data_IF_834600803579
#
_entry.id   IF_834600803579
#
_cell.length_a   1.000
_cell.length_b   1.000
_cell.length_c   1.000
_cell.angle_alpha   90.00
_cell.angle_beta   90.00
_cell.angle_gamma   90.00
#
_symmetry.space_group_name_H-M   'P 1'
#
loop_
_entity.id
_entity.type
_entity.pdbx_description
1 polymer ?
#
# COMPACT_ATOMS: atom_id res chain seq x y z
N UNK A 1 -14.61 10.20 -3.02
CA UNK A 1 -15.85 10.29 -2.79
C UNK A 1 -16.43 11.66 -2.37
N UNK A 2 -17.81 12.10 -2.84
CA UNK A 2 -17.92 13.41 -2.32
C UNK A 2 -18.81 14.09 -3.45
N UNK A 3 -19.22 13.15 -4.96
CA UNK A 3 -20.03 13.62 -5.99
C UNK A 3 -21.30 13.69 -5.71
N UNK A 4 -21.84 14.28 -5.86
CA UNK A 4 -23.50 13.85 -5.43
C UNK A 4 -23.96 12.97 -6.66
N UNK A 5 -24.39 12.18 -6.54
CA UNK A 5 -25.18 10.71 -6.93
C UNK A 5 -26.84 10.64 -7.11
N UNK A 6 -27.22 9.96 -7.80
CA UNK A 6 -28.98 9.50 -7.43
C UNK A 6 -28.79 8.04 -8.18
N UNK A 7 -29.69 7.66 -7.07
CA UNK A 7 -30.23 5.77 -7.60
C UNK A 7 -31.26 6.20 -8.52
N UNK A 8 -31.31 5.71 -9.58
CA UNK A 8 -32.29 5.34 -10.76
C UNK A 8 -32.65 3.97 -10.58
N UNK A 9 -33.91 3.58 -11.22
CA UNK A 9 -34.39 2.28 -11.47
C UNK A 9 -33.50 2.10 -12.96
N UNK A 10 -33.10 0.68 -13.07
CA UNK A 10 -32.24 -0.16 -14.42
C UNK A 10 -32.70 0.16 -15.39
N UNK A 11 -34.11 0.86 -15.71
CA UNK A 11 -34.86 0.63 -16.90
C UNK A 11 -34.67 2.24 -17.50
N UNK A 12 -34.18 3.00 -16.75
CA UNK A 12 -33.80 4.33 -17.27
C UNK A 12 -32.05 4.61 -17.80
N UNK A 13 -31.61 3.23 -17.58
CA UNK A 13 -29.93 3.38 -17.80
C UNK A 13 -29.86 3.61 -19.70
N UNK A 14 -30.78 2.67 -20.44
CA UNK A 14 -30.82 3.40 -21.68
C UNK A 14 -30.67 5.26 -22.66
N UNK A 15 -31.43 5.43 -21.63
CA UNK A 15 -31.94 7.20 -21.58
C UNK A 15 -30.42 7.61 -20.76
N UNK A 16 -29.81 7.56 -20.35
CA UNK A 16 -29.15 8.00 -19.23
C UNK A 16 -27.66 8.14 -19.88
N UNK A 17 -27.22 6.55 -20.62
CA UNK A 17 -26.30 6.46 -22.21
C UNK A 17 -26.46 7.28 -23.21
N UNK A 18 -27.74 7.56 -24.11
CA UNK A 18 -28.19 8.44 -24.64
C UNK A 18 -28.11 9.34 -24.09
N UNK A 19 -27.88 10.87 -23.08
CA UNK A 19 -28.15 11.44 -22.21
C UNK A 19 -26.50 12.34 -22.42
N UNK A 20 -25.48 10.85 -22.69
CA UNK A 20 -24.17 11.07 -21.69
C UNK A 20 -23.91 11.32 -20.55
N UNK A 21 -24.94 10.81 -19.76
CA UNK A 21 -24.52 10.61 -18.18
C UNK A 21 -23.56 9.38 -17.38
N UNK A 22 -22.50 9.42 -16.53
CA UNK A 22 -22.08 8.41 -16.01
C UNK A 22 -22.66 7.70 -15.35
N UNK A 23 -22.53 6.50 -15.21
CA UNK A 23 -23.69 5.41 -14.55
C UNK A 23 -22.51 4.57 -13.67
N UNK A 24 -22.93 3.98 -12.81
CA UNK A 24 -22.25 3.22 -12.45
C UNK A 24 -23.56 1.82 -11.75
N UNK A 25 -22.99 0.44 -12.03
CA UNK A 25 -24.38 -0.58 -11.41
C UNK A 25 -24.07 -0.60 -9.72
N UNK A 26 -25.10 -0.84 -9.00
CA UNK A 26 -25.05 -1.03 -7.16
C UNK A 26 -23.36 -2.13 -6.99
N UNK A 27 -23.23 -3.15 -7.89
CA UNK A 27 -22.16 -3.87 -7.56
C UNK A 27 -21.11 -3.16 -7.57
N UNK A 28 -20.65 -3.01 -8.73
CA UNK A 28 -19.40 -1.89 -9.32
C UNK A 28 -19.10 -0.61 -7.81
N UNK A 29 -20.43 0.39 -7.70
CA UNK A 29 -20.51 1.49 -6.40
C UNK A 29 -19.57 0.65 -5.01
N UNK A 30 -20.48 -0.72 -4.86
CA UNK A 30 -20.44 -1.26 -3.66
C UNK A 30 -18.55 -1.43 -3.48
N UNK A 31 -18.16 -2.51 -4.04
CA UNK A 31 -16.60 -2.60 -4.40
C UNK A 31 -15.86 -1.56 -4.60
N UNK A 32 -16.17 -0.09 -4.74
CA UNK A 32 -15.41 0.31 -4.67
C UNK A 32 -15.32 1.28 -3.69
N UNK A 33 -16.29 1.61 -2.98
CA UNK A 33 -16.12 1.89 -1.73
C UNK A 33 -15.72 1.06 -0.68
N UNK A 34 -16.09 -0.41 -0.53
CA UNK A 34 -15.07 -1.43 0.12
C UNK A 34 -13.99 -1.22 -0.12
N UNK A 35 -13.22 -1.44 -1.51
CA UNK A 35 -11.81 -1.33 -1.35
C UNK A 35 -11.22 -0.25 -0.98
N UNK A 36 -11.92 1.20 -1.21
CA UNK A 36 -11.58 2.40 -0.69
C UNK A 36 -11.01 2.15 0.77
N UNK A 37 -12.18 1.53 1.69
CA UNK A 37 -12.32 1.49 3.01
C UNK A 37 -10.84 0.38 3.21
N UNK A 38 -10.87 -0.40 3.19
CA UNK A 38 -9.92 -1.65 3.42
C UNK A 38 -8.66 -0.63 2.84
N UNK A 39 -8.33 0.30 2.25
CA UNK A 39 -6.97 1.16 1.60
C UNK A 39 -6.93 1.91 2.76
N UNK A 40 -8.03 2.66 3.45
CA UNK A 40 -7.58 3.77 4.09
C UNK A 40 -7.02 2.91 5.57
N UNK A 41 -7.50 1.53 5.86
CA UNK A 41 -6.94 1.07 6.59
C UNK A 41 -5.68 0.39 7.07
N UNK A 42 -5.60 -0.18 5.57
CA UNK A 42 -4.12 -1.35 5.24
C UNK A 42 -2.83 -0.60 6.28
N UNK A 43 -2.81 0.93 6.98
CA UNK A 43 -1.54 0.26 7.77
C UNK A 43 -2.04 -0.45 8.83
N UNK A 44 -3.17 -0.30 9.52
CA UNK A 44 -3.55 -0.79 10.63
C UNK A 44 -4.10 -2.38 10.75
N UNK A 45 -4.42 -2.94 9.26
CA UNK A 45 -4.46 -4.29 8.91
C UNK A 45 -3.37 -5.17 8.65
N UNK A 46 -2.53 -4.32 8.39
CA UNK A 46 -1.00 -5.06 8.35
C UNK A 46 -0.28 -5.62 10.00
N UNK A 47 -0.77 -6.42 10.16
CA UNK A 47 -0.23 -7.29 11.60
C UNK A 47 1.34 -7.45 11.13
N UNK A 48 1.61 -8.09 12.09
CA UNK A 48 3.52 -8.29 12.71
C UNK A 48 3.83 -10.11 11.64
N UNK A 49 2.59 -10.50 11.60
CA UNK A 49 2.32 -11.90 11.08
C UNK A 49 2.70 -11.69 9.57
N UNK A 50 1.55 -11.05 9.45
CA UNK A 50 1.58 -10.61 7.50
C UNK A 50 2.80 -9.92 7.12
N UNK A 51 3.42 -8.82 7.93
CA UNK A 51 5.05 -8.56 7.19
C UNK A 51 5.77 -9.87 7.26
N UNK A 52 5.99 -11.01 8.61
CA UNK A 52 6.44 -11.97 7.89
C UNK A 52 5.82 -12.84 7.34
N UNK A 53 4.67 -12.77 7.01
CA UNK A 53 4.81 -13.62 5.56
C UNK A 53 5.21 -13.29 4.54
N UNK A 54 4.89 -11.80 4.36
CA UNK A 54 5.03 -11.09 3.05
C UNK A 54 6.83 -10.99 3.01
N UNK A 55 7.57 -11.28 4.00
CA UNK A 55 9.04 -11.57 3.46
C UNK A 55 9.63 -13.05 3.57
N UNK A 56 8.47 -13.93 3.93
CA UNK A 56 8.64 -15.72 3.82
C UNK A 56 8.51 -15.63 2.32
N UNK A 57 7.89 -15.17 1.67
CA UNK A 57 7.61 -15.35 0.46
C UNK A 57 8.71 -14.54 -0.76
N UNK A 58 9.60 -13.50 0.07
CA UNK A 58 10.84 -13.55 -0.92
C UNK A 58 12.12 -14.60 -1.18
N UNK A 59 12.75 -14.71 -2.38
CA UNK A 59 13.66 -15.01 -2.04
C UNK A 59 14.99 -15.37 -1.44
N UNK A 60 15.14 -16.12 -0.73
CA UNK A 60 16.43 -16.25 0.36
C UNK A 60 17.62 -15.49 0.43
N UNK A 61 17.55 -14.60 -0.98
CA UNK A 61 18.97 -13.68 -0.50
C UNK A 61 18.12 -12.67 0.20
N UNK A 62 17.31 -11.88 -0.65
CA UNK A 62 16.29 -11.18 0.06
C UNK A 62 16.05 -11.47 1.78
N UNK A 63 15.36 -12.48 1.91
CA UNK A 63 14.99 -12.88 3.35
C UNK A 63 16.01 -12.74 4.05
N UNK A 64 17.97 -13.03 3.76
CA UNK A 64 18.73 -12.26 4.46
C UNK A 64 18.78 -11.36 4.14
N UNK A 65 18.95 -10.89 3.29
CA UNK A 65 19.18 -8.85 3.65
C UNK A 65 17.99 -8.72 5.01
N UNK A 66 17.45 -8.95 4.68
CA UNK A 66 15.73 -8.05 5.34
C UNK A 66 16.06 -8.26 6.82
N UNK A 67 16.61 -9.63 7.14
CA UNK A 67 17.52 -10.34 8.45
C UNK A 67 18.86 -9.49 9.08
N UNK A 68 19.28 -9.55 7.91
CA UNK A 68 20.93 -8.61 8.09
C UNK A 68 20.39 -7.07 8.62
N UNK A 69 19.80 -6.29 8.04
CA UNK A 69 18.91 -5.11 8.37
C UNK A 69 18.93 -5.05 9.29
N UNK A 70 17.23 -5.80 9.68
CA UNK A 70 16.73 -5.96 10.96
C UNK A 70 17.33 -6.74 12.30
N UNK A 71 18.95 -6.90 11.92
CA UNK A 71 19.41 -7.07 13.48
C UNK A 71 20.68 -6.32 13.36
N UNK A 72 21.00 -5.29 12.52
CA UNK A 72 22.03 -4.42 12.47
C UNK A 72 21.78 -3.17 12.64
N UNK A 73 20.86 -2.91 11.98
CA UNK A 73 20.48 -1.13 11.62
C UNK A 73 19.42 -0.76 12.22
N UNK A 74 17.76 -1.47 12.06
CA UNK A 74 16.70 -1.37 12.56
C UNK A 74 16.25 -2.66 13.10
N UNK A 75 14.98 -3.08 13.39
CA UNK A 75 14.46 -3.96 13.76
C UNK A 75 13.08 -4.24 13.31
N UNK A 76 12.48 -5.49 13.73
CA UNK A 76 11.63 -6.11 12.50
C UNK A 76 10.50 -5.09 13.19
N UNK A 77 10.19 -4.76 14.05
CA UNK A 77 8.76 -3.52 14.72
C UNK A 77 9.33 -2.61 13.94
N UNK A 78 10.80 -2.33 13.63
CA UNK A 78 10.98 -0.56 12.89
C UNK A 78 10.40 -0.91 11.49
N UNK A 79 11.03 -2.23 10.95
CA UNK A 79 10.18 -2.61 9.14
C UNK A 79 9.14 -2.14 9.02
N UNK A 80 8.26 -2.60 10.08
CA UNK A 80 6.89 -2.87 10.07
C UNK A 80 6.37 -1.70 10.02
N UNK A 81 6.82 -0.66 10.93
CA UNK A 81 6.44 0.94 10.77
C UNK A 81 7.08 1.33 9.41
N UNK A 82 7.91 1.43 9.24
CA UNK A 82 8.25 2.16 7.73
C UNK A 82 7.05 1.52 6.95
N UNK A 83 6.82 0.14 6.67
CA UNK A 83 5.48 -0.59 5.62
C UNK A 83 4.53 0.22 5.89
N UNK A 84 3.68 0.37 7.51
CA UNK A 84 2.66 0.95 8.00
C UNK A 84 3.34 2.63 7.36
N UNK A 85 3.86 3.06 7.38
CA UNK A 85 3.83 4.46 7.07
C UNK A 85 3.55 4.41 5.83
N UNK A 86 4.71 3.81 4.64
CA UNK A 86 3.84 3.71 3.17
C UNK A 86 2.76 3.48 2.84
N UNK A 87 1.96 2.94 3.25
CA UNK A 87 0.81 2.41 3.34
C UNK A 87 -0.41 3.26 3.60
N UNK A 88 -0.49 4.09 4.85
CA UNK A 88 -0.77 5.11 5.12
C UNK A 88 -0.66 6.58 4.26
N UNK A 89 0.71 6.64 3.12
CA UNK A 89 0.37 7.48 2.61
C UNK A 89 0.59 7.03 1.38
N UNK A 90 -0.65 6.09 1.08
CA UNK A 90 -0.93 5.09 0.22
C UNK A 90 0.21 4.62 -1.31
N UNK A 91 1.52 4.38 -0.58
CA UNK A 91 1.96 3.72 -1.25
C UNK A 91 1.91 2.35 -1.52
N UNK A 92 2.36 1.75 -2.72
CA UNK A 92 2.26 0.00 -2.93
C UNK A 92 3.26 -0.56 -2.30
N UNK A 93 3.17 -1.04 -1.18
CA UNK A 93 4.48 -2.03 -0.48
C UNK A 93 4.18 -3.65 -1.71
N UNK A 94 3.87 -4.07 -2.55
CA UNK A 94 4.17 -4.88 -4.02
C UNK A 94 4.91 -5.29 -4.19
N UNK A 95 6.25 -4.33 -4.42
CA UNK A 95 7.40 -4.06 -4.59
C UNK A 95 8.22 -4.29 -3.19
N UNK A 96 8.30 -5.23 -2.81
CA UNK A 96 9.14 -5.34 -1.18
C UNK A 96 10.35 -5.37 -1.30
N UNK A 97 11.28 -6.31 -2.47
CA UNK A 97 12.71 -6.41 -2.99
C UNK A 97 12.64 -4.83 -2.83
N UNK A 98 12.48 -4.11 -3.85
CA UNK A 98 12.32 -3.16 -4.27
C UNK A 98 13.00 -1.93 -2.73
N UNK A 99 11.76 -1.92 -1.70
CA UNK A 99 11.91 -1.48 -0.67
C UNK A 99 12.82 -2.16 0.63
N UNK A 100 13.07 -3.19 0.67
CA UNK A 100 13.88 -4.11 1.14
C UNK A 100 15.53 -3.45 0.85
N UNK A 101 15.78 -3.45 -0.76
CA UNK A 101 17.09 -2.65 -0.69
C UNK A 101 16.73 -1.22 -1.07
N UNK A 102 16.25 -0.79 -0.49
CA UNK A 102 16.42 0.93 -0.18
C UNK A 102 16.25 1.03 1.03
N UNK A 103 15.92 0.62 2.07
CA UNK A 103 16.06 0.97 3.52
C UNK A 103 17.91 0.09 3.65
N UNK A 104 17.97 -0.71 2.66
CA UNK A 104 19.61 -1.16 3.12
C UNK A 104 20.37 -0.42 3.24
N UNK A 105 20.34 0.50 2.03
CA UNK A 105 20.83 1.54 1.20
C UNK A 105 20.60 2.66 3.12
N UNK A 106 20.20 3.32 3.09
CA UNK A 106 19.45 4.07 3.63
C UNK A 106 20.26 3.95 5.41
N UNK A 107 19.30 2.78 5.77
CA UNK A 107 19.64 2.27 7.24
C UNK A 107 21.02 2.05 8.00
N UNK A 108 22.16 2.00 7.23
CA UNK A 108 23.34 2.29 8.37
C UNK A 108 23.79 3.81 8.53
N UNK A 109 22.95 4.58 8.02
CA UNK A 109 23.27 5.83 8.01
C UNK A 109 22.23 6.84 8.86
N UNK A 110 20.73 6.05 8.60
CA UNK A 110 19.58 6.73 9.65
C UNK A 110 18.96 6.02 10.17
N UNK A 111 18.67 6.35 11.47
CA UNK A 111 17.46 5.41 12.22
C UNK A 111 16.02 5.87 12.53
N UNK A 112 15.55 7.21 12.08
CA UNK A 112 14.48 7.67 11.99
C UNK A 112 13.55 6.88 10.89
N UNK A 113 12.28 6.43 11.62
CA UNK A 113 11.08 5.85 10.49
C UNK A 113 11.22 6.88 9.43
N UNK A 114 10.82 7.94 9.81
CA UNK A 114 10.24 8.97 8.80
C UNK A 114 11.49 9.02 7.49
N UNK A 115 12.49 9.44 7.85
CA UNK A 115 13.89 9.65 6.97
C UNK A 115 13.52 8.35 5.72
N UNK A 116 13.78 7.31 6.67
CA UNK A 116 13.50 6.05 5.55
C UNK A 116 13.09 5.81 4.87
N UNK A 117 11.55 6.19 5.40
CA UNK A 117 10.18 6.40 4.27
C UNK A 117 10.25 7.17 3.05
N UNK A 118 11.21 8.32 3.69
CA UNK A 118 10.94 8.90 2.74
C UNK A 118 12.39 8.53 1.12
N UNK A 119 13.28 8.51 2.03
CA UNK A 119 14.11 7.35 1.54
C UNK A 119 13.59 6.65 0.23
N UNK A 120 12.73 5.72 0.75
CA UNK A 120 12.24 4.52 0.30
C UNK A 120 11.40 5.50 -1.28
N UNK A 121 10.50 6.08 -0.53
CA UNK A 121 9.49 7.02 -2.00
C UNK A 121 10.37 7.07 -3.03
N UNK A 122 11.00 8.20 -2.63
CA UNK A 122 12.29 8.48 -3.31
C UNK A 122 12.60 7.11 -4.25
N UNK A 123 13.36 6.58 -4.63
CA UNK A 123 13.72 5.51 -4.77
C UNK A 123 12.65 4.46 -5.90
N UNK A 124 11.52 4.45 -5.40
CA UNK A 124 10.03 3.71 -5.70
C UNK A 124 9.27 4.65 -6.94
N UNK A 125 9.58 6.06 -6.67
CA UNK A 125 9.42 6.95 -8.16
C UNK A 125 9.88 7.07 -9.07
N UNK A 126 11.54 6.67 -9.12
CA UNK A 126 12.26 6.37 -9.76
C UNK A 126 11.95 5.21 -11.13
N UNK A 127 10.99 4.05 -10.96
CA UNK A 127 10.78 3.41 -11.67
C UNK A 127 9.08 3.46 -12.44
#
# INVERSE_FOLDING_TARGET
FGMRAYSVVEAFAEDLKRENYTFADNMSVLLTHLSEVIRNNLPQLLSYKDMKALLERQDQEYRKLADEICTTHISYPGLQAVLKLLLAERVSIRNLHLIIEAIAEIAPHVRRTEQIVEHVRIRMAQQ
#
